data_IF_609931222077
#
_entry.id   IF_609931222077
#
_cell.length_a   1.000
_cell.length_b   1.000
_cell.length_c   1.000
_cell.angle_alpha   90.00
_cell.angle_beta   90.00
_cell.angle_gamma   90.00
#
_symmetry.space_group_name_H-M   'P 1'
#
loop_
_entity.id
_entity.type
_entity.pdbx_description
1 polymer ?
#
# COMPACT_ATOMS: atom_id res chain seq x y z
N UNK A 1 -8.08 -9.74 18.16
CA UNK A 1 -7.35 -8.94 19.44
C UNK A 1 -6.63 -9.99 20.41
N UNK A 2 -7.41 -11.03 21.22
CA UNK A 2 -6.29 -11.17 22.21
C UNK A 2 -5.46 -12.42 22.05
N UNK A 3 -5.78 -13.06 20.56
CA UNK A 3 -5.24 -14.31 20.16
C UNK A 3 -3.85 -13.86 19.49
N UNK A 4 -3.88 -12.62 19.24
CA UNK A 4 -2.52 -11.83 18.20
C UNK A 4 -2.11 -10.97 18.95
N UNK A 5 -2.40 -10.63 20.40
CA UNK A 5 -1.64 -9.60 21.76
C UNK A 5 -0.96 -11.29 22.23
N UNK A 6 -1.70 -12.41 22.16
CA UNK A 6 -0.65 -12.99 23.13
C UNK A 6 0.47 -13.79 22.10
N UNK A 7 0.20 -13.41 20.58
CA UNK A 7 1.19 -14.17 19.91
C UNK A 7 2.23 -13.15 19.91
N UNK A 8 2.19 -11.79 20.11
CA UNK A 8 2.99 -10.64 19.81
C UNK A 8 3.78 -11.13 21.13
N UNK A 9 3.18 -11.03 22.68
CA UNK A 9 3.58 -11.24 23.62
C UNK A 9 4.83 -12.32 23.58
N UNK A 10 4.41 -14.00 22.83
CA UNK A 10 5.55 -14.58 22.68
C UNK A 10 6.51 -14.47 21.82
N UNK A 11 6.62 -13.64 20.74
CA UNK A 11 7.24 -13.51 19.79
C UNK A 11 8.37 -12.75 20.55
N UNK A 12 8.06 -11.19 21.12
CA UNK A 12 8.66 -10.76 21.89
C UNK A 12 9.49 -11.44 22.99
N UNK A 13 9.20 -12.54 24.08
CA UNK A 13 9.82 -13.21 24.99
C UNK A 13 11.13 -14.31 24.22
N UNK A 14 10.56 -14.80 23.10
CA UNK A 14 11.25 -15.54 21.93
C UNK A 14 12.87 -14.63 21.43
N UNK A 15 12.06 -13.57 20.90
CA UNK A 15 13.54 -12.67 20.35
C UNK A 15 14.22 -12.04 21.48
N UNK A 16 13.52 -11.69 22.72
CA UNK A 16 14.73 -11.09 23.60
C UNK A 16 15.53 -12.64 24.24
N UNK A 17 15.48 -13.79 24.48
CA UNK A 17 16.16 -14.81 24.34
C UNK A 17 16.97 -15.28 23.28
N UNK A 18 16.53 -15.11 22.21
CA UNK A 18 17.76 -15.38 21.12
C UNK A 18 18.51 -14.12 20.99
N UNK A 19 18.26 -12.74 21.14
CA UNK A 19 19.16 -12.33 21.23
C UNK A 19 20.09 -11.67 23.03
N UNK A 20 19.48 -12.55 23.82
CA UNK A 20 20.72 -12.43 24.82
C UNK A 20 21.66 -13.83 24.77
N UNK A 21 20.93 -15.11 23.57
CA UNK A 21 21.99 -16.20 23.55
C UNK A 21 23.16 -15.83 22.82
N UNK A 22 22.80 -15.01 21.17
CA UNK A 22 23.64 -14.40 20.89
C UNK A 22 24.43 -13.19 21.04
N UNK A 23 23.99 -12.52 22.26
CA UNK A 23 25.19 -11.50 22.55
C UNK A 23 26.00 -12.50 23.71
N UNK A 24 25.70 -13.69 24.38
CA UNK A 24 26.70 -14.47 25.24
C UNK A 24 27.83 -14.93 23.94
N UNK A 25 26.98 -15.92 22.90
CA UNK A 25 27.70 -16.37 21.78
C UNK A 25 28.85 -15.02 21.29
N UNK A 26 28.64 -13.66 21.23
CA UNK A 26 29.50 -12.60 20.92
C UNK A 26 30.58 -12.70 21.91
N UNK A 27 30.31 -12.47 22.63
CA UNK A 27 31.45 -12.18 24.17
C UNK A 27 32.40 -13.56 24.02
N UNK A 28 31.56 -15.15 23.67
CA UNK A 28 32.40 -16.22 23.60
C UNK A 28 33.18 -16.27 22.41
N UNK A 29 32.98 -14.89 21.33
CA UNK A 29 33.71 -15.42 19.68
C UNK A 29 33.19 -16.46 19.21
N UNK A 30 31.53 -17.21 19.44
CA UNK A 30 31.45 -17.75 18.91
C UNK A 30 30.16 -17.07 17.45
N UNK A 31 29.33 -17.64 16.61
CA UNK A 31 29.07 -17.36 15.51
C UNK A 31 27.77 -17.05 16.01
N UNK A 32 27.18 -15.52 15.21
CA UNK A 32 25.27 -15.28 15.86
C UNK A 32 24.66 -16.45 14.68
N UNK A 33 23.51 -16.54 15.54
CA UNK A 33 22.88 -17.97 14.41
C UNK A 33 21.73 -17.49 14.60
N UNK A 34 21.02 -16.30 15.06
CA UNK A 34 19.40 -16.15 15.24
C UNK A 34 19.27 -14.63 14.80
N UNK A 35 19.83 -14.63 13.81
CA UNK A 35 19.86 -13.27 13.19
C UNK A 35 18.94 -13.12 12.31
N UNK A 36 18.65 -13.96 11.71
CA UNK A 36 17.56 -14.02 10.32
C UNK A 36 16.45 -14.51 11.37
N UNK A 37 15.73 -15.65 12.00
CA UNK A 37 14.76 -15.93 12.87
C UNK A 37 14.26 -14.89 13.90
N UNK A 38 15.36 -14.23 14.46
CA UNK A 38 15.01 -12.77 15.12
C UNK A 38 14.29 -12.06 14.43
N UNK A 39 14.80 -11.76 12.98
CA UNK A 39 14.46 -10.92 12.23
C UNK A 39 12.72 -10.72 11.67
N UNK A 40 12.60 -12.20 11.21
CA UNK A 40 11.44 -12.60 10.55
C UNK A 40 10.51 -12.65 11.69
N UNK A 41 10.75 -12.76 13.48
CA UNK A 41 9.47 -12.92 14.49
C UNK A 41 9.19 -11.58 14.51
N UNK A 42 10.37 -10.33 15.07
CA UNK A 42 10.36 -8.84 14.91
C UNK A 42 9.08 -8.27 14.17
N UNK A 43 9.14 -8.83 12.61
CA UNK A 43 8.55 -8.73 11.29
C UNK A 43 6.80 -8.96 11.57
N UNK A 44 6.62 -10.48 11.76
CA UNK A 44 5.33 -10.85 12.21
C UNK A 44 5.57 -10.35 13.09
N UNK A 45 5.32 -9.78 14.66
CA UNK A 45 5.21 -8.93 15.73
C UNK A 45 4.56 -7.51 15.15
N UNK A 46 5.25 -6.81 14.14
CA UNK A 46 5.19 -5.54 13.83
C UNK A 46 4.04 -5.80 13.17
N UNK A 47 3.66 -6.60 12.47
CA UNK A 47 2.36 -6.80 11.39
C UNK A 47 0.92 -7.01 12.71
N UNK A 48 1.13 -7.74 13.34
CA UNK A 48 0.28 -8.35 14.38
C UNK A 48 -0.55 -7.12 15.23
N UNK A 49 0.98 -6.53 15.51
CA UNK A 49 0.86 -4.87 16.16
C UNK A 49 0.55 -3.88 15.17
N UNK A 50 0.39 -3.83 14.02
CA UNK A 50 -0.76 -3.14 13.50
C UNK A 50 -2.65 -3.45 13.42
N UNK A 51 -2.42 -4.73 13.11
CA UNK A 51 -3.83 -5.74 13.47
C UNK A 51 -4.53 -5.14 14.67
N UNK A 52 -3.73 -5.13 15.29
CA UNK A 52 -4.28 -4.69 16.82
C UNK A 52 -4.76 -3.35 17.12
N UNK A 53 -3.74 -2.61 16.91
CA UNK A 53 -3.91 -0.57 16.42
C UNK A 53 -5.30 -0.88 15.40
N UNK A 54 -5.82 -1.13 14.43
CA UNK A 54 -6.94 -1.55 13.79
C UNK A 54 -8.23 -2.08 14.84
N UNK A 55 -7.77 -2.87 15.54
CA UNK A 55 -8.57 -3.59 16.83
C UNK A 55 -9.16 -2.72 17.48
N UNK A 56 -8.60 -1.80 18.00
CA UNK A 56 -8.55 -0.93 19.14
C UNK A 56 -9.57 0.23 18.55
N UNK A 57 -8.87 0.44 17.53
CA UNK A 57 -9.47 2.10 17.01
C UNK A 57 -10.94 1.24 16.33
N UNK A 58 -11.36 0.52 15.88
CA UNK A 58 -12.52 -0.53 15.62
C UNK A 58 -13.02 -0.40 16.93
N UNK A 59 -12.46 -0.83 18.21
CA UNK A 59 -13.41 -1.06 19.50
C UNK A 59 -13.98 0.22 19.82
N UNK A 60 -12.53 1.37 20.10
CA UNK A 60 -13.11 2.51 20.66
C UNK A 60 -14.73 3.37 19.61
N UNK A 61 -14.70 3.35 18.61
CA UNK A 61 -15.57 3.40 17.46
C UNK A 61 -16.91 2.42 17.68
N UNK A 62 -17.00 1.43 18.10
CA UNK A 62 -18.12 0.21 18.53
C UNK A 62 -18.37 1.42 20.31
N UNK A 63 -17.70 2.29 20.81
CA UNK A 63 -18.42 3.07 22.14
C UNK A 63 -17.74 1.12 23.36
N UNK A 64 -16.62 0.24 22.77
CA UNK A 64 -16.68 -0.66 23.51
C UNK A 64 -16.01 -0.20 24.96
N UNK A 65 -16.81 -0.13 26.35
CA UNK A 65 -16.25 -0.02 27.56
C UNK A 65 -14.95 0.11 27.81
N UNK A 66 -13.83 -0.96 27.56
CA UNK A 66 -12.87 -1.31 27.65
C UNK A 66 -11.82 -0.63 26.72
N UNK A 67 -12.32 -0.22 25.79
CA UNK A 67 -10.93 0.49 24.44
C UNK A 67 -10.38 0.80 24.68
N UNK A 68 -10.03 2.44 26.10
CA UNK A 68 -9.70 2.67 26.61
C UNK A 68 -8.04 2.11 27.26
N UNK A 69 -8.66 1.03 28.14
CA UNK A 69 -7.51 0.06 28.62
C UNK A 69 -6.81 -1.12 27.32
N UNK A 70 -7.49 -1.45 26.81
CA UNK A 70 -6.99 -2.07 25.48
C UNK A 70 -5.84 -1.07 24.85
N UNK A 71 -6.28 -0.15 24.32
CA UNK A 71 -5.58 0.88 23.99
C UNK A 71 -4.17 1.41 24.46
N UNK A 72 -4.27 1.26 26.01
CA UNK A 72 -3.21 1.32 27.08
C UNK A 72 -2.64 0.39 26.61
N UNK A 73 -3.11 -1.18 26.82
CA UNK A 73 -2.12 -2.35 26.46
C UNK A 73 -1.14 -2.72 25.41
N UNK A 74 -2.29 -2.56 24.15
CA UNK A 74 -0.95 -2.61 23.01
C UNK A 74 -0.31 -1.20 22.96
N UNK A 75 -0.28 -0.18 23.22
CA UNK A 75 0.73 1.04 23.41
C UNK A 75 2.03 0.38 24.27
N UNK A 76 1.68 -0.54 25.65
CA UNK A 76 3.07 -1.73 26.25
C UNK A 76 3.32 -1.63 25.05
N UNK A 77 2.70 -2.78 24.26
CA UNK A 77 3.43 -4.04 23.89
C UNK A 77 3.99 -3.65 22.58
N UNK A 78 3.32 -2.53 22.04
CA UNK A 78 4.20 -1.22 20.82
C UNK A 78 5.38 -0.92 21.26
N UNK A 79 5.62 -0.39 22.50
CA UNK A 79 6.96 -0.42 23.20
C UNK A 79 7.95 -0.96 23.38
N UNK A 80 7.55 -2.15 23.88
CA UNK A 80 8.51 -3.09 24.09
C UNK A 80 8.89 -3.80 22.55
N UNK A 81 8.31 -4.19 21.49
CA UNK A 81 8.29 -4.24 20.09
C UNK A 81 9.41 -3.56 20.14
N UNK A 82 9.41 -2.37 19.89
CA UNK A 82 10.14 -1.34 19.41
C UNK A 82 11.71 -1.27 20.62
N UNK A 83 11.43 -1.46 21.46
CA UNK A 83 12.53 -1.90 21.98
C UNK A 83 13.58 -3.04 21.85
N UNK A 84 12.47 -4.19 21.25
CA UNK A 84 13.41 -5.20 20.90
C UNK A 84 13.91 -5.58 19.56
N UNK A 85 13.70 -4.42 18.75
CA UNK A 85 13.67 -3.86 17.57
C UNK A 85 14.99 -2.72 17.70
N UNK A 86 15.24 -1.87 18.51
CA UNK A 86 16.47 -1.42 18.56
C UNK A 86 17.49 -2.20 19.22
N UNK A 87 16.83 -3.45 20.04
CA UNK A 87 18.18 -4.36 20.74
C UNK A 87 18.87 -4.99 19.48
N UNK A 88 17.89 -5.69 18.39
CA UNK A 88 18.09 -6.28 17.10
C UNK A 88 19.23 -5.25 16.31
N UNK A 89 18.99 -4.03 16.24
CA UNK A 89 19.66 -3.14 15.33
C UNK A 89 20.97 -3.10 16.14
N UNK A 90 21.04 -2.72 17.52
CA UNK A 90 22.22 -2.66 18.46
C UNK A 90 23.63 -3.70 18.29
N UNK A 91 23.02 -5.04 18.11
CA UNK A 91 23.62 -6.29 18.14
C UNK A 91 23.73 -7.03 16.68
N UNK A 92 23.43 -6.29 15.81
CA UNK A 92 23.82 -7.20 14.40
C UNK A 92 23.86 -5.91 13.75
N UNK A 93 23.64 -4.83 13.65
CA UNK A 93 24.28 -3.84 12.66
C UNK A 93 24.94 -2.70 12.85
N UNK A 94 25.39 -2.91 14.39
CA UNK A 94 27.03 -2.53 14.39
C UNK A 94 28.07 -3.69 13.70
N UNK A 95 27.53 -4.88 13.11
CA UNK A 95 28.41 -5.64 12.64
C UNK A 95 28.30 -5.62 10.95
N UNK A 96 27.58 -4.76 10.79
CA UNK A 96 27.01 -4.35 9.45
C UNK A 96 27.83 -3.23 8.57
N UNK A 97 28.58 -2.48 9.35
CA UNK A 97 29.57 -1.18 9.00
C UNK A 97 30.58 -1.75 8.58
N UNK A 98 31.36 -2.17 7.71
CA UNK A 98 33.13 -1.92 7.44
C UNK A 98 33.21 -0.58 8.18
N UNK A 99 34.21 -0.11 8.73
CA UNK A 99 34.33 1.29 8.91
C UNK A 99 35.33 1.91 7.43
N UNK A 100 34.36 2.60 7.03
CA UNK A 100 35.20 3.71 5.66
C UNK A 100 35.95 4.08 6.11
N UNK A 101 37.05 3.67 5.33
CA UNK A 101 38.26 4.63 5.05
C UNK A 101 39.19 5.37 5.99
N UNK A 102 40.46 5.01 6.27
CA UNK A 102 41.36 5.77 6.28
C UNK A 102 42.31 4.94 5.33
N UNK A 103 43.22 5.79 4.51
CA UNK A 103 44.28 5.40 3.58
C UNK A 103 45.50 4.47 4.36
N UNK A 104 45.88 3.73 3.46
CA UNK A 104 47.05 3.45 2.90
C UNK A 104 47.82 2.34 2.99
N UNK A 105 48.01 1.79 1.58
CA UNK A 105 49.38 1.67 0.73
C UNK A 105 49.36 -0.03 0.76
N UNK A 106 48.99 -0.56 -0.48
CA UNK A 106 50.03 -1.44 -1.44
C UNK A 106 50.31 -2.49 -1.10
N UNK A 107 49.84 -3.69 -1.78
CA UNK A 107 50.42 -4.37 -2.98
C UNK A 107 50.31 -5.98 -2.77
N UNK A 108 49.36 -6.12 -4.26
CA UNK A 108 49.69 -7.85 -4.88
C UNK A 108 48.79 -8.18 -4.27
N UNK A 109 48.23 -9.16 -4.66
CA UNK A 109 47.76 -9.76 -6.14
C UNK A 109 46.61 -10.74 -6.60
N UNK A 110 46.75 -10.32 -7.53
CA UNK A 110 45.51 -11.43 -9.11
C UNK A 110 44.62 -12.91 -8.10
N UNK A 111 43.30 -12.50 -8.45
CA UNK A 111 43.22 -12.90 -10.16
C UNK A 111 41.62 -12.65 -10.23
N UNK A 112 41.53 -12.23 -11.63
CA UNK A 112 40.31 -12.34 -12.53
C UNK A 112 39.33 -13.12 -12.41
N UNK A 113 37.81 -13.04 -12.93
CA UNK A 113 38.00 -12.06 -13.90
C UNK A 113 35.97 -12.47 -14.01
N UNK A 114 34.77 -11.70 -13.87
CA UNK A 114 34.85 -11.26 -15.36
C UNK A 114 32.99 -11.32 -15.32
N UNK A 115 32.08 -10.36 -15.46
CA UNK A 115 30.82 -10.94 -16.29
C UNK A 115 29.80 -10.94 -15.35
N UNK A 116 29.15 -9.61 -14.64
CA UNK A 116 27.68 -9.35 -15.20
C UNK A 116 26.89 -10.45 -16.07
N UNK A 117 25.87 -10.52 -15.52
CA UNK A 117 24.98 -11.28 -16.55
C UNK A 117 23.51 -10.58 -15.83
N UNK A 118 22.82 -10.23 -17.12
CA UNK A 118 21.75 -9.05 -17.30
C UNK A 118 20.52 -10.14 -16.66
N UNK A 119 19.99 -9.55 -15.72
CA UNK A 119 18.06 -10.07 -15.51
C UNK A 119 17.34 -9.30 -16.65
N UNK A 120 16.85 -9.99 -17.62
CA UNK A 120 15.80 -10.13 -18.45
C UNK A 120 14.49 -10.34 -18.24
N UNK A 121 13.65 -9.21 -18.85
CA UNK A 121 11.93 -9.43 -18.64
C UNK A 121 11.64 -10.65 -18.86
N UNK A 122 10.45 -11.04 -17.97
CA UNK A 122 9.45 -11.68 -18.55
C UNK A 122 8.63 -11.20 -19.36
N UNK A 123 8.65 -11.41 -20.82
CA UNK A 123 7.81 -10.93 -21.65
C UNK A 123 6.58 -12.37 -22.61
N UNK A 124 5.19 -11.87 -22.23
CA UNK A 124 4.13 -12.59 -22.91
C UNK A 124 4.88 -12.97 -24.14
N UNK A 125 4.39 -14.26 -24.46
CA UNK A 125 4.06 -14.78 -25.66
C UNK A 125 2.59 -16.08 -25.45
N UNK A 126 1.75 -15.14 -26.13
CA UNK A 126 0.47 -16.22 -26.74
C UNK A 126 0.78 -17.16 -27.41
N UNK A 127 -0.50 -18.22 -27.31
CA UNK A 127 0.12 -19.24 -28.08
C UNK A 127 -1.51 -19.91 -28.50
N UNK A 128 -2.55 -19.26 -29.64
CA UNK A 128 -3.35 -20.32 -29.70
C UNK A 128 -3.21 -21.33 -30.72
N UNK A 129 -4.93 -21.83 -30.57
CA UNK A 129 -5.55 -22.92 -32.04
C UNK A 129 -4.76 -24.53 -31.71
N UNK A 130 -6.24 -25.27 -30.83
CA UNK A 130 -6.51 -26.03 -31.97
C UNK A 130 -8.05 -26.47 -31.77
N UNK A 131 -8.98 -26.41 -32.24
CA UNK A 131 -9.90 -26.70 -32.44
C UNK A 131 -10.47 -28.23 -32.07
N UNK A 132 -11.52 -28.80 -31.46
CA UNK A 132 -12.33 -30.80 -31.68
C UNK A 132 -13.79 -29.95 -31.43
N UNK A 133 -14.28 -30.53 -31.99
CA UNK A 133 -15.97 -29.78 -32.15
C UNK A 133 -16.53 -31.78 -31.22
N UNK A 134 -17.97 -31.28 -30.50
CA UNK A 134 -18.68 -32.13 -30.79
C UNK A 134 -19.38 -31.30 -30.27
N UNK A 135 -20.79 -31.11 -31.22
CA UNK A 135 -22.33 -31.34 -30.86
C UNK A 135 -23.03 -32.84 -30.61
N UNK A 136 -24.14 -32.77 -29.73
CA UNK A 136 -25.17 -32.68 -30.79
C UNK A 136 -26.58 -32.13 -30.29
N UNK A 137 -27.37 -31.69 -30.94
CA UNK A 137 -28.49 -30.96 -30.81
C UNK A 137 -29.97 -31.85 -30.75
N UNK A 138 -30.46 -31.70 -29.74
CA UNK A 138 -32.00 -31.98 -30.06
C UNK A 138 -32.54 -30.83 -28.92
N UNK A 139 -33.71 -29.74 -29.29
CA UNK A 139 -34.73 -29.99 -30.08
C UNK A 139 -35.93 -29.21 -29.67
N UNK A 140 -36.14 -28.29 -30.56
CA UNK A 140 -37.91 -27.83 -29.95
C UNK A 140 -38.62 -26.63 -29.55
N UNK A 141 -39.38 -25.92 -29.68
CA UNK A 141 -40.32 -24.75 -29.44
C UNK A 141 -39.66 -23.93 -27.87
N UNK A 142 -40.48 -22.79 -28.05
CA UNK A 142 -41.17 -21.86 -29.19
C UNK A 142 -41.08 -20.46 -28.69
N UNK A 143 -41.13 -19.64 -29.30
CA UNK A 143 -41.97 -17.85 -29.41
C UNK A 143 -43.17 -18.34 -29.14
N UNK A 144 -43.35 -17.53 -28.50
CA UNK A 144 -44.12 -15.84 -29.39
C UNK A 144 -43.78 -14.42 -28.19
N UNK A 145 -43.31 -13.47 -28.95
CA UNK A 145 -43.82 -12.30 -29.88
C UNK A 145 -45.12 -11.47 -28.78
N UNK A 146 -44.28 -9.92 -29.11
CA UNK A 146 -45.54 -9.16 -28.70
C UNK A 146 -45.10 -7.40 -28.33
N UNK A 147 -44.88 -6.61 -29.47
CA UNK A 147 -44.79 -5.20 -29.31
C UNK A 147 -43.44 -4.59 -28.42
N UNK A 148 -42.64 -3.37 -29.59
CA UNK A 148 -42.78 -2.20 -30.62
C UNK A 148 -43.28 -1.17 -29.65
N UNK A 149 -43.04 -0.05 -28.91
CA UNK A 149 -42.35 1.05 -29.70
C UNK A 149 -42.87 2.12 -28.59
N UNK A 150 -41.59 3.85 -28.77
CA UNK A 150 -40.86 3.84 -29.37
C UNK A 150 -39.85 5.10 -28.20
N UNK A 151 -38.93 5.44 -28.60
CA UNK A 151 -38.46 6.87 -27.79
C UNK A 151 -39.27 8.17 -27.91
N UNK A 152 -38.56 8.95 -27.31
CA UNK A 152 -38.48 10.25 -27.72
C UNK A 152 -37.22 11.31 -27.92
N UNK A 153 -36.61 11.91 -28.55
CA UNK A 153 -35.49 13.01 -28.29
C UNK A 153 -36.22 14.34 -29.33
N UNK A 154 -35.56 15.82 -29.24
CA UNK A 154 -35.39 16.28 -28.60
C UNK A 154 -35.91 17.83 -27.94
N UNK A 155 -35.66 18.99 -26.79
CA UNK A 155 -36.46 19.73 -26.91
C UNK A 155 -34.96 21.10 -26.37
N UNK A 156 -34.33 21.98 -27.15
CA UNK A 156 -34.12 22.91 -27.19
C UNK A 156 -33.89 23.87 -25.45
N UNK A 157 -33.44 24.37 -24.80
CA UNK A 157 -33.19 25.61 -24.40
C UNK A 157 -32.64 25.60 -23.16
N UNK A 158 -31.58 25.94 -22.01
CA UNK A 158 -31.32 26.86 -20.89
C UNK A 158 -30.23 26.00 -20.23
N UNK A 159 -29.03 26.64 -20.67
CA UNK A 159 -28.21 27.02 -19.76
C UNK A 159 -28.35 27.38 -18.31
N UNK A 160 -28.30 25.40 -17.61
CA UNK A 160 -28.76 25.87 -16.06
C UNK A 160 -27.49 24.33 -16.08
N UNK A 161 -26.45 25.31 -15.47
CA UNK A 161 -25.31 24.55 -14.39
C UNK A 161 -26.71 23.53 -13.20
N UNK A 162 -26.69 22.38 -13.83
CA UNK A 162 -27.05 21.62 -12.77
C UNK A 162 -25.96 20.79 -12.07
N UNK A 163 -26.23 21.47 -10.44
CA UNK A 163 -25.14 20.48 -9.88
C UNK A 163 -25.98 19.13 -9.67
N UNK A 164 -25.12 18.19 -9.72
CA UNK A 164 -25.66 16.97 -9.63
C UNK A 164 -25.72 16.47 -8.41
N UNK A 165 -27.60 16.38 -7.88
CA UNK A 165 -27.39 16.03 -6.63
C UNK A 165 -27.52 14.91 -6.15
N UNK A 166 -26.38 14.46 -5.24
CA UNK A 166 -25.99 13.05 -4.21
C UNK A 166 -25.49 12.23 -4.74
N UNK A 167 -24.46 11.91 -5.90
CA UNK A 167 -24.07 10.67 -6.42
C UNK A 167 -23.07 10.62 -5.17
N UNK A 168 -23.00 9.23 -4.76
CA UNK A 168 -22.52 8.35 -3.65
C UNK A 168 -20.85 9.29 -3.43
N UNK A 169 -20.99 9.70 -2.36
CA UNK A 169 -19.31 9.96 -1.29
C UNK A 169 -18.24 9.34 -1.73
N UNK A 170 -17.91 7.86 -2.38
CA UNK A 170 -17.25 6.87 -2.93
C UNK A 170 -17.02 7.56 -4.42
N UNK A 171 -17.85 7.61 -4.84
CA UNK A 171 -18.27 7.60 -6.67
C UNK A 171 -17.62 9.55 -6.74
N UNK A 172 -17.96 9.90 -5.68
CA UNK A 172 -17.07 11.55 -5.71
C UNK A 172 -15.75 11.97 -5.44
N UNK A 173 -15.45 10.74 -4.60
CA UNK A 173 -13.96 10.85 -4.11
C UNK A 173 -13.12 9.84 -4.87
N UNK A 174 -13.59 9.28 -5.77
CA UNK A 174 -12.76 8.31 -6.78
C UNK A 174 -12.86 8.65 -8.10
N UNK A 175 -13.99 10.21 -8.63
CA UNK A 175 -14.02 11.23 -9.48
C UNK A 175 -12.73 12.03 -9.32
N UNK A 176 -12.53 13.37 -7.85
CA UNK A 176 -11.32 13.68 -7.50
C UNK A 176 -10.48 12.87 -8.11
N UNK A 177 -9.96 11.63 -7.63
CA UNK A 177 -8.66 10.92 -7.75
C UNK A 177 -8.77 10.75 -9.30
N UNK A 178 -9.31 10.28 -10.15
CA UNK A 178 -9.42 9.80 -11.48
C UNK A 178 -9.08 11.80 -12.08
N UNK A 179 -9.36 12.73 -11.86
CA UNK A 179 -8.97 14.34 -12.43
C UNK A 179 -7.73 14.88 -11.66
N UNK A 180 -7.03 14.63 -10.43
CA UNK A 180 -5.84 14.53 -10.32
C UNK A 180 -4.88 13.69 -10.84
N UNK A 181 -5.31 12.40 -11.15
CA UNK A 181 -4.16 11.22 -11.45
C UNK A 181 -4.07 12.01 -13.47
N UNK A 182 -5.10 12.34 -14.11
CA UNK A 182 -5.04 12.60 -15.31
C UNK A 182 -4.60 13.77 -15.15
N UNK A 183 -4.32 15.05 -14.48
CA UNK A 183 -3.79 16.20 -14.37
C UNK A 183 -2.33 16.05 -14.43
N UNK A 184 -1.63 14.73 -13.63
CA UNK A 184 -0.23 14.43 -13.64
C UNK A 184 0.12 13.93 -14.92
N UNK A 185 -0.68 12.64 -15.16
CA UNK A 185 -0.55 11.87 -16.93
C UNK A 185 -0.57 13.08 -17.58
N UNK A 186 -0.90 14.36 -17.79
CA UNK A 186 -0.99 14.91 -19.51
C UNK A 186 0.01 16.01 -19.02
N UNK A 187 0.49 16.37 -17.85
CA UNK A 187 1.80 17.20 -17.96
C UNK A 187 3.21 16.99 -18.70
N UNK A 188 3.67 17.84 -18.96
CA UNK A 188 4.53 17.17 -19.79
C UNK A 188 5.76 17.20 -18.40
N UNK A 189 6.73 16.23 -19.05
CA UNK A 189 7.81 16.02 -17.91
C UNK A 189 8.93 16.06 -18.71
N UNK A 190 9.04 16.69 -20.04
CA UNK A 190 9.95 16.63 -20.62
C UNK A 190 11.47 17.43 -20.75
N UNK A 191 12.24 17.95 -21.10
CA UNK A 191 13.41 18.98 -20.72
C UNK A 191 12.65 20.93 -21.22
N UNK A 192 11.79 20.18 -21.70
CA UNK A 192 10.69 21.60 -22.47
C UNK A 192 9.82 22.41 -21.23
N UNK A 193 9.32 21.46 -20.29
CA UNK A 193 9.06 22.14 -19.20
C UNK A 193 9.09 23.63 -19.03
N UNK A 194 7.50 24.26 -19.27
CA UNK A 194 7.57 25.55 -19.45
C UNK A 194 7.76 26.09 -17.56
N UNK A 195 7.38 25.38 -16.51
CA UNK A 195 7.85 26.21 -15.41
C UNK A 195 7.68 25.21 -14.59
N UNK A 196 9.11 24.66 -14.25
CA UNK A 196 9.30 23.65 -12.97
C UNK A 196 9.23 23.85 -11.87
N UNK A 197 9.57 25.22 -11.41
CA UNK A 197 9.46 25.44 -10.19
C UNK A 197 7.96 26.06 -9.42
N UNK A 198 7.05 26.48 -10.65
CA UNK A 198 5.61 26.20 -10.20
C UNK A 198 4.91 25.02 -9.70
N UNK A 199 5.22 24.15 -10.57
CA UNK A 199 4.51 22.47 -10.64
C UNK A 199 5.19 22.18 -9.30
N UNK A 200 6.52 22.61 -9.41
CA UNK A 200 7.01 22.17 -7.38
C UNK A 200 6.15 22.75 -6.38
N UNK A 201 5.99 23.99 -6.41
CA UNK A 201 5.52 24.66 -5.44
C UNK A 201 4.06 24.11 -5.66
N UNK A 202 3.71 23.79 -6.37
CA UNK A 202 1.82 23.59 -6.59
C UNK A 202 1.87 22.16 -5.98
N UNK A 203 2.72 21.04 -6.11
CA UNK A 203 2.82 19.86 -5.84
C UNK A 203 3.31 20.13 -4.15
N UNK A 204 3.72 20.49 -3.64
CA UNK A 204 4.41 21.06 -2.06
C UNK A 204 2.79 21.17 -1.56
N UNK A 205 2.78 22.38 -2.21
CA UNK A 205 1.10 22.77 -1.67
C UNK A 205 0.37 21.72 -1.50
N UNK A 206 0.32 21.24 -2.49
CA UNK A 206 -1.19 20.08 -2.52
C UNK A 206 -0.78 18.80 -1.27
N UNK A 207 0.51 18.26 -1.26
CA UNK A 207 1.40 17.82 -0.29
C UNK A 207 1.03 18.10 0.95
N UNK A 208 0.88 19.52 1.77
CA UNK A 208 0.80 19.90 2.64
C UNK A 208 -0.54 19.86 3.26
N UNK A 209 -1.20 20.76 2.11
CA UNK A 209 -2.58 20.84 2.46
C UNK A 209 -4.13 20.12 2.37
N UNK A 210 -3.53 19.51 1.34
CA UNK A 210 -4.67 18.89 0.06
C UNK A 210 -4.87 16.77 0.71
N UNK A 211 -3.42 16.34 0.48
CA UNK A 211 -2.92 14.99 0.75
C UNK A 211 -3.42 14.28 1.90
N UNK A 212 -3.49 14.97 3.07
CA UNK A 212 -3.77 14.51 4.61
C UNK A 212 -5.36 14.41 4.64
N UNK A 213 -6.33 15.47 3.64
CA UNK A 213 -7.49 15.46 3.76
C UNK A 213 -7.74 14.25 2.82
N UNK A 214 -7.44 14.12 1.75
CA UNK A 214 -8.18 12.87 0.80
C UNK A 214 -8.06 11.71 1.27
N UNK A 215 -6.13 11.86 2.16
CA UNK A 215 -6.36 10.10 3.07
C UNK A 215 -7.32 9.93 4.02
N UNK A 216 -7.33 11.27 4.25
CA UNK A 216 -9.08 11.30 6.13
C UNK A 216 -10.20 10.92 5.01
N UNK A 217 -10.78 11.12 3.71
CA UNK A 217 -11.20 11.08 3.51
C UNK A 217 -11.56 9.77 3.00
N UNK A 218 -10.97 8.91 1.92
CA UNK A 218 -10.75 7.54 1.87
C UNK A 218 -10.61 6.72 2.77
N UNK A 219 -10.10 7.04 4.17
CA UNK A 219 -10.10 6.23 5.13
C UNK A 219 -11.21 6.18 5.63
N UNK A 220 -12.42 7.13 6.04
CA UNK A 220 -13.34 7.44 6.31
C UNK A 220 -14.49 6.58 5.97
N UNK A 221 -14.04 6.32 3.85
CA UNK A 221 -15.30 5.48 3.87
C UNK A 221 -14.90 4.35 3.57
N UNK A 222 -13.70 4.09 3.75
CA UNK A 222 -13.11 2.43 4.07
C UNK A 222 -13.89 1.66 5.19
N UNK A 223 -13.77 2.89 6.53
CA UNK A 223 -14.64 2.42 7.70
C UNK A 223 -16.01 2.30 7.65
N UNK A 224 -16.91 3.05 7.05
CA UNK A 224 -17.93 3.40 6.52
C UNK A 224 -18.92 2.30 5.63
N UNK A 225 -17.75 1.52 4.83
CA UNK A 225 -17.75 0.14 3.72
C UNK A 225 -17.85 -0.84 5.12
N UNK A 226 -16.89 -0.94 5.90
CA UNK A 226 -16.58 -2.25 6.59
C UNK A 226 -17.80 -1.98 7.44
N UNK A 227 -17.77 -1.33 8.26
CA UNK A 227 -19.40 -0.84 9.22
C UNK A 227 -20.63 -1.54 8.77
N UNK A 228 -20.91 -1.23 7.38
CA UNK A 228 -22.17 -1.41 6.22
C UNK A 228 -21.70 -2.80 6.26
N UNK A 229 -20.64 -3.70 5.94
CA UNK A 229 -20.36 -5.29 6.05
C UNK A 229 -20.71 -5.94 6.94
N UNK A 230 -19.98 -5.45 8.46
CA UNK A 230 -20.39 -5.90 9.43
C UNK A 230 -22.09 -6.02 10.32
N UNK A 231 -22.73 -5.01 9.69
CA UNK A 231 -24.17 -4.82 9.71
C UNK A 231 -24.88 -6.43 8.58
N UNK A 232 -24.48 -6.67 8.19
CA UNK A 232 -25.02 -7.28 7.14
C UNK A 232 -25.80 -6.85 5.99
N UNK A 233 -25.40 -5.67 5.69
CA UNK A 233 -26.10 -4.95 4.56
C UNK A 233 -26.07 -5.86 3.38
N UNK A 234 -27.49 -5.86 2.81
CA UNK A 234 -28.30 -6.27 1.73
C UNK A 234 -27.67 -6.44 0.73
N UNK A 235 -26.53 -4.89 0.40
CA UNK A 235 -25.72 -4.93 -0.49
C UNK A 235 -24.17 -4.66 -0.22
N UNK A 236 -23.86 -6.07 0.23
CA UNK A 236 -22.15 -6.01 0.80
C UNK A 236 -21.19 -6.55 -0.55
N UNK A 237 -21.94 -7.08 -1.51
CA UNK A 237 -21.19 -7.38 -2.72
C UNK A 237 -20.44 -5.89 -3.54
N UNK A 238 -21.99 -5.58 -3.68
CA UNK A 238 -21.48 -3.51 -4.49
C UNK A 238 -20.67 -2.99 -3.38
N UNK A 239 -20.69 -3.15 -2.60
CA UNK A 239 -19.90 -2.35 -1.15
C UNK A 239 -18.81 -3.08 -1.30
N UNK A 240 -18.12 -4.36 -1.38
CA UNK A 240 -16.71 -4.67 -1.25
C UNK A 240 -16.61 -4.04 -2.39
N UNK A 241 -16.81 -4.58 -3.64
CA UNK A 241 -16.32 -4.31 -4.99
C UNK A 241 -16.15 -2.48 -5.43
N UNK A 242 -16.99 -1.59 -4.39
CA UNK A 242 -16.25 -0.60 -4.24
C UNK A 242 -15.47 -0.35 -3.68
N UNK A 243 -15.09 -0.42 -2.41
CA UNK A 243 -14.01 -0.56 -1.39
C UNK A 243 -12.50 -0.73 -2.26
N UNK A 244 -12.84 -1.94 -3.01
CA UNK A 244 -11.87 -2.45 -3.67
C UNK A 244 -11.64 -1.60 -5.15
N UNK A 245 -12.24 -1.09 -5.41
CA UNK A 245 -11.93 -0.01 -6.25
C UNK A 245 -11.11 1.29 -6.10
N UNK A 246 -11.92 1.72 -4.60
CA UNK A 246 -11.46 3.19 -4.11
C UNK A 246 -9.70 2.86 -3.24
N UNK A 247 -9.48 1.66 -3.09
CA UNK A 247 -7.94 1.12 -2.77
C UNK A 247 -6.88 1.40 -3.99
N UNK A 248 -7.85 0.85 -4.81
CA UNK A 248 -6.77 0.21 -6.48
C UNK A 248 -6.41 1.67 -6.84
N UNK A 249 -7.53 2.59 -6.83
CA UNK A 249 -7.33 4.18 -6.84
C UNK A 249 -6.72 4.86 -6.31
N UNK A 250 -6.47 4.48 -4.91
CA UNK A 250 -5.38 5.57 -4.15
C UNK A 250 -4.43 4.80 -4.29
N UNK A 251 -4.21 3.72 -4.33
CA UNK A 251 -2.78 3.42 -4.13
C UNK A 251 -2.16 3.58 -5.61
N UNK A 252 -2.81 4.26 -7.04
CA UNK A 252 -2.42 4.27 -7.72
C UNK A 252 -2.07 5.48 -8.04
N UNK A 253 -2.70 6.57 -7.20
CA UNK A 253 -2.70 7.71 -7.25
C UNK A 253 -1.44 8.11 -6.17
N UNK A 254 -1.23 7.29 -5.05
CA UNK A 254 -0.02 7.31 -4.07
C UNK A 254 1.20 7.14 -5.09
N UNK A 255 1.87 6.47 -5.92
CA UNK A 255 2.20 5.86 -6.72
C UNK A 255 2.80 6.72 -8.04
N UNK A 256 1.81 7.63 -8.68
CA UNK A 256 2.08 8.45 -9.17
C UNK A 256 2.41 9.57 -8.11
N UNK A 257 2.54 10.37 -7.53
CA UNK A 257 2.80 11.19 -6.42
C UNK A 257 4.35 10.98 -6.26
N UNK A 258 4.78 9.44 -5.88
CA UNK A 258 6.05 9.04 -5.74
C UNK A 258 6.62 9.43 -7.34
N UNK A 259 6.53 8.99 -8.06
CA UNK A 259 6.86 9.55 -9.60
C UNK A 259 7.29 10.83 -9.69
N UNK A 260 6.10 11.30 -9.24
CA UNK A 260 5.92 12.65 -9.43
C UNK A 260 7.32 13.93 -8.55
N UNK A 261 7.49 13.42 -7.68
CA UNK A 261 8.66 13.30 -6.56
C UNK A 261 9.93 13.35 -7.04
N UNK A 262 10.09 12.13 -8.32
CA UNK A 262 11.72 11.64 -8.33
C UNK A 262 11.88 12.44 -9.54
N UNK A 263 10.28 13.03 -10.41
CA UNK A 263 10.40 13.49 -11.65
C UNK A 263 11.24 14.68 -10.90
N UNK A 264 10.55 15.68 -10.50
CA UNK A 264 10.70 16.81 -9.81
C UNK A 264 12.15 16.62 -9.72
N UNK A 265 12.47 15.98 -8.58
CA UNK A 265 13.76 15.87 -7.75
C UNK A 265 15.33 15.72 -9.59
N UNK A 266 14.86 15.33 -10.28
CA UNK A 266 15.92 15.03 -11.92
C UNK A 266 16.15 16.16 -12.19
N UNK A 267 14.60 16.61 -12.66
CA UNK A 267 14.59 18.08 -13.35
C UNK A 267 15.36 19.25 -12.26
N UNK A 268 15.13 19.12 -11.24
CA UNK A 268 15.83 20.12 -10.35
C UNK A 268 17.56 19.79 -10.69
N UNK A 269 18.13 18.53 -10.20
CA UNK A 269 19.27 18.03 -10.29
C UNK A 269 19.88 18.46 -11.50
N UNK A 270 19.29 18.02 -13.05
CA UNK A 270 19.96 18.79 -14.22
C UNK A 270 20.23 20.10 -14.53
N UNK A 271 19.16 20.79 -13.62
CA UNK A 271 19.03 22.30 -13.93
C UNK A 271 20.36 23.01 -12.73
N UNK A 272 20.82 22.56 -11.56
CA UNK A 272 21.66 22.78 -11.16
C UNK A 272 23.68 22.24 -11.56
#
# INVERSE_FOLDING_TARGET
>A
MQANADQVERDILETQKRLQQDRLNSEQSQALQHQQETGRSLKEAEVLLKDLFLDVDKARRLKHPQAEEIEKDIKQLHERVTQECAEYRALYEKMVLPPSGRLGTGAGAETEAGLCRPVRARDRRAGAADCRAQHPAEGDRAHPDVTSQPSPSPTEGGVVARAEPGQPRCTRQLSALGEQQRRILQQDWSDLMADPAGVRREYEHFKQYELLSQEQSVNQLEDDGERMVELRHPAVGPIQAHQEALKMEWQNFLNLCICQEAQLQHVEDYRR
#
